data_IF_526332297833
#
_entry.id   IF_526332297833
#
_cell.length_a   1.000
_cell.length_b   1.000
_cell.length_c   1.000
_cell.angle_alpha   90.00
_cell.angle_beta   90.00
_cell.angle_gamma   90.00
#
_symmetry.space_group_name_H-M   'P 1'
#
loop_
_entity.id
_entity.type
_entity.pdbx_description
1 polymer ?
#
# COMPACT_ATOMS: atom_id res chain seq x y z
N UNK A 1 5.92 18.41 -49.02
CA UNK A 1 5.32 17.08 -48.66
C UNK A 1 6.05 15.96 -48.43
N UNK A 2 5.35 15.43 -47.52
CA UNK A 2 5.78 13.84 -46.55
C UNK A 2 5.50 13.01 -47.69
N UNK A 3 6.92 11.89 -47.85
CA UNK A 3 7.29 10.72 -48.75
C UNK A 3 6.89 9.69 -47.57
N UNK A 4 6.24 8.62 -47.80
CA UNK A 4 5.74 7.48 -46.94
C UNK A 4 7.06 6.76 -47.21
N UNK A 5 7.99 6.44 -46.02
CA UNK A 5 8.93 5.22 -46.76
C UNK A 5 8.86 3.91 -45.81
N UNK A 6 9.01 2.77 -46.32
CA UNK A 6 9.49 1.57 -46.24
C UNK A 6 8.70 1.11 -44.42
N UNK A 7 7.76 0.64 -44.56
CA UNK A 7 7.64 -0.48 -43.74
C UNK A 7 7.51 -2.22 -44.84
N UNK A 8 8.73 -2.36 -45.04
CA UNK A 8 8.91 -3.42 -45.60
C UNK A 8 10.28 -4.16 -44.81
N UNK A 9 10.64 -4.19 -43.70
CA UNK A 9 11.79 -5.33 -43.77
C UNK A 9 11.34 -6.12 -42.46
N UNK A 10 11.41 -7.55 -42.29
CA UNK A 10 11.44 -8.87 -41.63
C UNK A 10 11.94 -8.70 -40.72
N UNK A 11 11.06 -8.85 -39.55
CA UNK A 11 11.57 -9.56 -38.09
C UNK A 11 12.22 -10.95 -38.19
N UNK A 12 13.15 -10.80 -38.74
CA UNK A 12 14.12 -12.29 -38.78
C UNK A 12 14.64 -12.16 -37.36
N UNK A 13 13.43 -12.68 -36.54
CA UNK A 13 13.90 -13.83 -35.19
C UNK A 13 15.15 -14.29 -35.38
N UNK A 14 16.25 -13.45 -35.28
CA UNK A 14 17.85 -14.23 -34.85
C UNK A 14 17.11 -14.52 -33.55
N UNK A 15 17.11 -15.85 -32.67
CA UNK A 15 17.10 -16.24 -31.43
C UNK A 15 18.28 -16.25 -31.67
N UNK A 16 18.36 -15.32 -30.33
CA UNK A 16 19.56 -15.10 -29.36
C UNK A 16 19.30 -16.12 -28.25
N UNK A 17 19.82 -16.62 -28.33
CA UNK A 17 19.68 -17.88 -27.41
C UNK A 17 20.29 -17.01 -26.25
N UNK A 18 19.63 -17.30 -25.12
CA UNK A 18 19.77 -17.23 -23.85
C UNK A 18 21.50 -18.30 -23.40
N UNK A 19 22.22 -16.73 -23.73
CA UNK A 19 23.46 -17.21 -23.49
C UNK A 19 23.07 -17.23 -21.57
N UNK A 20 23.35 -18.02 -21.11
CA UNK A 20 23.34 -18.72 -19.58
C UNK A 20 24.33 -17.74 -19.10
N UNK A 21 24.28 -16.64 -18.98
CA UNK A 21 25.48 -15.75 -18.62
C UNK A 21 25.57 -15.91 -16.75
N UNK A 22 26.19 -17.06 -16.50
CA UNK A 22 26.87 -17.79 -15.25
C UNK A 22 27.50 -16.02 -14.59
N UNK A 23 26.73 -15.91 -13.82
CA UNK A 23 27.44 -14.60 -12.94
C UNK A 23 28.62 -14.91 -12.44
N UNK A 24 29.57 -13.92 -12.87
CA UNK A 24 31.31 -14.19 -12.21
C UNK A 24 30.85 -14.58 -10.44
N UNK A 25 31.82 -15.74 -9.73
CA UNK A 25 31.43 -15.86 -8.43
C UNK A 25 31.64 -15.28 -7.44
N UNK A 26 31.81 -13.61 -7.35
CA UNK A 26 31.83 -12.79 -6.52
C UNK A 26 30.51 -11.95 -6.91
N UNK A 27 29.76 -11.95 -7.80
CA UNK A 27 28.33 -11.20 -8.30
C UNK A 27 27.26 -12.35 -7.65
N UNK A 28 27.62 -13.57 -7.55
CA UNK A 28 26.75 -14.52 -7.33
C UNK A 28 27.08 -14.62 -5.79
N UNK A 29 27.96 -14.53 -5.29
CA UNK A 29 28.29 -14.01 -3.49
C UNK A 29 27.52 -12.87 -3.43
N UNK A 30 27.93 -11.97 -3.45
CA UNK A 30 27.11 -10.47 -3.45
C UNK A 30 25.91 -10.56 -3.41
N UNK A 31 24.79 -11.25 -4.81
CA UNK A 31 23.60 -11.44 -4.82
C UNK A 31 22.90 -12.24 -3.50
N UNK A 32 23.58 -13.22 -3.55
CA UNK A 32 23.49 -14.38 -1.94
C UNK A 32 23.44 -13.48 -0.60
N UNK A 33 24.41 -12.81 -0.58
CA UNK A 33 24.35 -11.88 0.85
C UNK A 33 23.56 -10.66 0.85
N UNK A 34 23.42 -10.43 -0.63
CA UNK A 34 22.14 -9.33 -0.31
C UNK A 34 20.89 -10.04 0.28
N UNK A 35 20.60 -11.13 -0.77
CA UNK A 35 18.93 -11.92 -0.30
C UNK A 35 19.46 -12.11 0.87
N UNK A 36 20.44 -12.37 1.71
CA UNK A 36 20.43 -13.30 2.93
C UNK A 36 20.14 -11.71 3.72
N UNK A 37 20.82 -10.73 3.73
CA UNK A 37 20.67 -9.39 4.53
C UNK A 37 19.18 -8.49 3.95
N UNK A 38 18.81 -8.92 2.90
CA UNK A 38 17.18 -8.43 2.66
C UNK A 38 16.46 -9.20 3.32
N UNK A 39 16.30 -10.56 4.06
CA UNK A 39 15.50 -11.61 4.79
C UNK A 39 15.87 -11.16 5.77
N UNK A 40 16.91 -10.69 6.73
CA UNK A 40 17.42 -10.58 7.75
C UNK A 40 16.68 -8.71 8.22
N UNK A 41 16.40 -8.22 7.89
CA UNK A 41 16.25 -6.88 7.72
C UNK A 41 14.41 -6.97 7.26
N UNK A 42 13.76 -7.79 7.05
CA UNK A 42 12.39 -8.11 6.45
C UNK A 42 11.72 -8.33 8.17
N UNK A 43 10.99 -7.34 8.59
CA UNK A 43 10.12 -7.86 9.51
C UNK A 43 9.26 -9.08 9.64
N UNK A 44 9.10 -9.67 10.81
CA UNK A 44 8.28 -10.85 10.97
C UNK A 44 6.68 -10.50 9.85
N UNK A 45 6.34 -11.62 9.51
CA UNK A 45 5.02 -11.41 8.57
C UNK A 45 3.72 -10.80 10.32
N UNK A 46 3.35 -10.11 10.38
CA UNK A 46 2.39 -9.61 11.13
C UNK A 46 1.60 -10.90 11.85
N UNK A 47 1.06 -11.07 12.55
CA UNK A 47 0.75 -12.19 13.35
C UNK A 47 -0.83 -12.29 12.58
N UNK A 48 -1.25 -13.39 11.67
CA UNK A 48 -2.45 -13.49 11.59
C UNK A 48 -3.94 -13.31 11.92
N UNK A 49 -3.42 -13.23 13.56
CA UNK A 49 -4.79 -13.15 13.75
C UNK A 49 -5.28 -11.98 13.93
N UNK A 50 -6.90 -11.97 13.45
CA UNK A 50 -7.62 -11.06 12.95
C UNK A 50 -8.23 -10.05 14.19
N UNK A 51 -8.02 -8.87 14.47
CA UNK A 51 -8.85 -8.42 15.64
C UNK A 51 -10.59 -8.89 15.77
N UNK A 52 -10.58 -9.41 16.90
CA UNK A 52 -12.07 -9.67 16.92
C UNK A 52 -12.08 -11.37 16.94
N UNK A 53 -10.96 -12.23 16.34
CA UNK A 53 -11.63 -13.62 16.25
C UNK A 53 -11.31 -13.98 17.53
N UNK A 54 -11.79 -15.42 18.26
CA UNK A 54 -10.97 -16.07 19.71
C UNK A 54 -9.60 -16.24 19.48
N UNK A 55 -9.12 -16.15 20.44
CA UNK A 55 -7.56 -16.07 20.92
C UNK A 55 -7.10 -14.70 20.26
N UNK A 56 -7.45 -13.55 19.42
CA UNK A 56 -7.02 -12.83 18.63
C UNK A 56 -7.20 -11.59 19.41
N UNK A 57 -6.15 -10.49 19.18
CA UNK A 57 -6.22 -8.98 20.11
C UNK A 57 -7.81 -7.98 19.56
N UNK A 58 -8.19 -7.49 20.68
CA UNK A 58 -9.61 -7.03 20.82
C UNK A 58 -9.54 -5.97 19.66
N UNK A 59 -10.99 -5.97 19.49
CA UNK A 59 -11.18 -4.97 18.40
C UNK A 59 -11.47 -3.00 18.82
N UNK A 60 -10.45 -2.66 18.72
CA UNK A 60 -10.25 -1.23 19.89
C UNK A 60 -10.75 0.05 19.00
N UNK A 61 -11.34 -0.06 17.60
CA UNK A 61 -11.55 1.38 16.67
C UNK A 61 -12.54 0.86 16.48
N UNK A 62 -13.52 1.59 15.82
CA UNK A 62 -14.68 1.98 14.40
C UNK A 62 -14.19 1.38 13.19
N UNK A 63 -14.88 0.08 12.80
CA UNK A 63 -14.56 -0.53 10.80
C UNK A 63 -15.79 -0.32 10.15
N UNK A 64 -15.18 0.11 9.26
CA UNK A 64 -16.11 0.00 7.68
C UNK A 64 -15.97 -0.96 7.37
N UNK A 65 -16.92 -1.93 6.91
CA UNK A 65 -16.85 -3.31 6.29
C UNK A 65 -17.13 -2.75 4.79
N UNK A 66 -15.70 -3.21 3.70
CA UNK A 66 -16.22 -3.27 2.57
C UNK A 66 -16.31 -4.35 1.96
N UNK A 67 -17.05 -3.93 0.80
CA UNK A 67 -17.59 -5.16 -0.37
C UNK A 67 -16.78 -6.30 -0.41
N UNK A 68 -15.74 -6.41 -0.43
CA UNK A 68 -15.12 -8.20 -0.46
C UNK A 68 -15.21 -8.79 1.02
N UNK A 69 -15.82 -8.12 2.47
CA UNK A 69 -15.64 -8.53 3.12
C UNK A 69 -14.70 -7.85 4.18
N UNK A 70 -13.41 -7.25 3.97
CA UNK A 70 -12.36 -7.02 4.43
C UNK A 70 -13.25 -5.72 5.39
N UNK A 71 -12.18 -5.36 6.99
CA UNK A 71 -12.45 -4.12 7.59
C UNK A 71 -11.68 -2.90 7.77
N UNK A 72 -12.19 -1.82 7.10
CA UNK A 72 -11.13 -0.90 7.09
C UNK A 72 -11.44 -0.40 8.67
N UNK A 73 -9.86 0.18 9.88
CA UNK A 73 -10.75 0.40 10.63
C UNK A 73 -10.36 2.22 10.27
N UNK A 74 -10.89 3.12 11.26
CA UNK A 74 -11.20 4.52 11.18
C UNK A 74 -11.18 5.32 12.29
N UNK A 75 -10.85 6.48 12.42
CA UNK A 75 -10.85 7.41 13.47
C UNK A 75 -11.93 8.48 12.75
N UNK A 76 -12.65 9.13 13.70
CA UNK A 76 -13.55 10.30 13.01
C UNK A 76 -13.20 11.61 14.35
N UNK A 77 -13.20 12.49 14.06
CA UNK A 77 -13.18 13.80 14.60
C UNK A 77 -14.35 14.82 13.81
N UNK A 78 -14.90 15.66 14.79
CA UNK A 78 -15.47 16.76 14.38
C UNK A 78 -16.98 16.81 14.85
N UNK A 79 -18.25 17.22 13.81
CA UNK A 79 -19.38 16.68 13.82
C UNK A 79 -19.22 15.23 13.20
N UNK A 80 -20.60 14.56 14.11
CA UNK A 80 -20.47 13.58 13.36
C UNK A 80 -20.88 13.12 11.93
N UNK A 81 -20.25 11.97 11.44
CA UNK A 81 -20.78 12.04 9.70
C UNK A 81 -22.01 11.72 9.23
N UNK A 82 -22.99 11.71 9.90
CA UNK A 82 -24.19 11.35 9.47
C UNK A 82 -24.83 12.79 9.55
N UNK A 83 -24.23 13.58 10.30
CA UNK A 83 -25.04 15.22 10.45
C UNK A 83 -24.22 16.22 9.87
N UNK A 84 -22.58 15.48 9.89
CA UNK A 84 -22.30 17.06 9.11
C UNK A 84 -22.28 17.74 7.87
N UNK A 85 -22.37 18.94 7.67
CA UNK A 85 -22.47 19.36 6.35
C UNK A 85 -21.33 19.06 5.23
N UNK A 86 -19.85 19.14 5.49
CA UNK A 86 -18.94 18.73 4.99
C UNK A 86 -18.09 17.22 5.28
N UNK A 87 -17.80 16.49 4.49
CA UNK A 87 -17.35 15.43 5.02
C UNK A 87 -16.06 15.35 4.31
N UNK A 88 -14.70 15.12 4.83
CA UNK A 88 -13.34 15.00 3.96
C UNK A 88 -12.94 13.73 5.17
N UNK A 89 -12.19 13.22 3.44
CA UNK A 89 -11.59 11.65 4.29
C UNK A 89 -10.18 12.23 3.85
N UNK A 90 -8.98 11.83 5.02
CA UNK A 90 -7.96 11.77 4.89
C UNK A 90 -7.44 10.72 4.92
N UNK A 91 -6.09 10.28 4.13
CA UNK A 91 -5.46 9.13 3.74
C UNK A 91 -4.02 9.56 4.35
N UNK A 92 -3.35 8.36 4.92
CA UNK A 92 -2.32 8.80 5.75
C UNK A 92 -1.13 8.29 4.47
N UNK A 93 0.24 8.63 5.08
CA UNK A 93 1.30 8.61 3.94
C UNK A 93 1.72 7.32 4.20
N UNK A 94 2.68 7.09 3.19
CA UNK A 94 3.84 5.48 3.40
C UNK A 94 3.92 5.65 4.53
N UNK A 95 3.96 4.10 5.80
CA UNK A 95 4.26 3.99 6.72
C UNK A 95 3.46 4.88 7.66
N UNK A 96 2.16 5.70 7.80
CA UNK A 96 1.46 6.12 8.83
C UNK A 96 0.33 5.53 9.01
N UNK A 97 -0.92 5.99 9.40
CA UNK A 97 -1.96 5.08 10.23
C UNK A 97 -3.06 6.11 10.63
N UNK A 98 -3.90 5.66 10.57
CA UNK A 98 -4.93 6.14 11.51
C UNK A 98 -4.80 7.06 12.17
N UNK A 99 -3.63 7.38 12.80
CA UNK A 99 -3.79 8.12 14.33
C UNK A 99 -2.76 9.14 14.02
N UNK A 100 -1.75 9.11 12.55
CA UNK A 100 -1.33 10.55 12.08
C UNK A 100 -2.28 11.27 11.56
N UNK A 101 -2.48 12.33 12.77
CA UNK A 101 -3.89 13.30 12.58
C UNK A 101 -3.28 14.32 12.10
N UNK A 102 -3.52 15.22 10.69
CA UNK A 102 -3.66 16.17 10.45
C UNK A 102 -4.70 16.95 11.31
N UNK A 103 -4.75 17.74 12.62
CA UNK A 103 -5.66 18.58 13.19
C UNK A 103 -6.20 19.52 12.43
N UNK A 104 -7.70 19.55 11.97
CA UNK A 104 -8.44 20.72 11.41
C UNK A 104 -8.15 21.58 12.43
N UNK A 105 -8.27 22.97 12.10
CA UNK A 105 -8.63 24.72 12.99
C UNK A 105 -9.97 24.12 13.65
N UNK A 106 -10.03 24.39 15.09
CA UNK A 106 -11.56 24.85 15.92
C UNK A 106 -12.86 25.30 14.91
N UNK A 107 -12.74 26.35 14.08
CA UNK A 107 -14.07 26.29 13.41
C UNK A 107 -14.39 25.15 12.12
N UNK A 108 -13.28 24.92 11.58
CA UNK A 108 -13.47 23.30 10.71
C UNK A 108 -14.42 22.32 11.21
N UNK A 109 -14.00 21.96 12.62
CA UNK A 109 -14.76 21.25 13.17
C UNK A 109 -15.79 21.22 13.88
N UNK A 110 -16.73 22.56 13.36
CA UNK A 110 -18.06 22.36 13.63
C UNK A 110 -19.16 21.93 12.97
N UNK A 111 -18.56 22.12 11.35
CA UNK A 111 -19.13 22.08 10.56
C UNK A 111 -18.98 20.51 9.61
N UNK A 112 -17.77 20.30 9.78
CA UNK A 112 -17.31 18.84 8.83
C UNK A 112 -16.93 17.89 9.57
N UNK A 113 -17.01 16.63 9.34
CA UNK A 113 -16.90 15.37 9.42
C UNK A 113 -14.98 14.71 9.05
N UNK A 114 -14.23 14.59 9.57
CA UNK A 114 -13.20 13.93 9.14
C UNK A 114 -12.93 12.53 9.67
N UNK A 115 -12.82 11.71 8.74
CA UNK A 115 -12.52 10.74 8.53
C UNK A 115 -11.19 9.90 8.05
N UNK A 116 -10.24 9.58 8.94
CA UNK A 116 -8.99 8.92 8.79
C UNK A 116 -8.95 7.41 8.30
N UNK A 117 -8.66 7.17 7.42
CA UNK A 117 -8.68 5.56 6.97
C UNK A 117 -6.74 4.97 6.97
N UNK A 118 -6.81 4.01 7.59
CA UNK A 118 -5.54 3.12 6.63
C UNK A 118 -5.34 2.69 5.87
N UNK A 119 -4.83 2.82 5.20
CA UNK A 119 -4.08 2.02 4.12
C UNK A 119 -3.78 0.17 4.35
N UNK A 120 -4.54 -0.27 4.91
CA UNK A 120 -4.16 -1.87 4.72
C UNK A 120 -3.28 -2.33 3.92
N UNK A 121 -1.65 -2.06 3.94
CA UNK A 121 -1.00 -3.24 3.31
C UNK A 121 -1.53 -4.55 4.04
N UNK A 122 -2.02 -5.15 2.92
CA UNK A 122 -2.17 -6.45 2.87
C UNK A 122 -0.84 -7.26 3.02
#
# INVERSE_FOLDING_TARGET
MWVPSVWDEEGVAKGVAADAVTPAPAAAMLASLSGWLSRTVQPPPPPTRVCGTEGGPPVTAPRLRLRDGRHLAYCESGVPRDTARFKVVFSHGFTGSRDDTVRPSQPLLLDVAVVWYPQDQQ
#
